data_IF_268780423778
#
_entry.id   IF_268780423778
#
_cell.length_a   1.000
_cell.length_b   1.000
_cell.length_c   1.000
_cell.angle_alpha   90.00
_cell.angle_beta   90.00
_cell.angle_gamma   90.00
#
_symmetry.space_group_name_H-M   'P 1'
#
loop_
_entity.id
_entity.type
_entity.pdbx_description
1 polymer ?
#
# COMPACT_ATOMS: atom_id res chain seq x y z
N UNK A 1 -5.47 -15.70 0.94
CA UNK A 1 -5.92 -14.70 0.88
C UNK A 1 -7.29 -14.42 1.33
N UNK A 2 -7.48 -13.23 2.43
CA UNK A 2 -8.31 -12.98 3.17
C UNK A 2 -9.28 -11.57 2.45
N UNK A 3 -10.24 -11.80 2.73
CA UNK A 3 -11.30 -11.21 2.25
C UNK A 3 -12.02 -10.39 3.52
N UNK A 4 -12.48 -9.01 4.13
CA UNK A 4 -13.20 -8.75 5.26
C UNK A 4 -14.22 -7.65 4.11
N UNK A 5 -15.08 -9.09 4.24
CA UNK A 5 -16.51 -7.91 3.90
C UNK A 5 -16.71 -6.77 4.46
N UNK A 6 -17.37 -5.83 4.34
CA UNK A 6 -17.64 -4.15 5.27
C UNK A 6 -17.06 -4.48 6.29
N UNK A 7 -15.76 -4.32 5.89
CA UNK A 7 -14.94 -3.95 7.49
C UNK A 7 -15.91 -2.64 7.94
N UNK A 8 -16.07 -2.60 9.09
CA UNK A 8 -17.11 -1.64 9.79
C UNK A 8 -16.74 -0.44 10.23
N UNK A 9 -15.30 -0.07 9.72
CA UNK A 9 -14.46 1.14 9.97
C UNK A 9 -14.85 1.50 8.47
N UNK A 10 -14.79 0.96 7.06
CA UNK A 10 -14.79 1.87 6.17
C UNK A 10 -16.74 1.86 5.58
N UNK A 11 -17.22 2.05 6.90
CA UNK A 11 -18.14 2.72 6.56
C UNK A 11 -18.77 3.76 5.19
N UNK A 12 -19.67 3.88 4.63
CA UNK A 12 -19.91 4.64 4.11
C UNK A 12 -19.40 6.29 3.48
N UNK A 13 -19.59 6.60 5.15
CA UNK A 13 -19.00 8.55 5.61
C UNK A 13 -17.51 8.01 5.15
N UNK A 14 -16.58 7.15 5.61
CA UNK A 14 -15.52 7.06 5.45
C UNK A 14 -15.12 6.71 3.88
N UNK A 15 -15.49 6.09 3.30
CA UNK A 15 -15.59 6.17 1.63
C UNK A 15 -15.39 7.71 0.95
N UNK A 16 -17.13 8.34 1.56
CA UNK A 16 -17.49 9.72 1.07
C UNK A 16 -15.58 10.44 1.09
N UNK A 17 -14.97 10.51 2.37
CA UNK A 17 -14.17 11.43 2.85
C UNK A 17 -12.61 11.22 1.84
N UNK A 18 -12.69 9.58 1.89
CA UNK A 18 -11.57 9.37 0.53
C UNK A 18 -11.44 9.49 -0.41
N UNK A 19 -12.28 9.57 -1.10
CA UNK A 19 -12.81 9.66 -2.44
C UNK A 19 -12.24 11.84 -2.96
N UNK A 20 -12.95 12.69 -2.46
CA UNK A 20 -12.36 13.88 -2.45
C UNK A 20 -10.28 13.96 -1.79
N UNK A 21 -10.50 13.95 -0.77
CA UNK A 21 -9.39 13.51 -0.28
C UNK A 21 -7.71 12.73 -1.42
N UNK A 22 -8.10 11.56 -2.18
CA UNK A 22 -7.46 11.17 -3.16
C UNK A 22 -7.31 12.28 -4.61
N UNK A 23 -8.22 12.81 -4.84
CA UNK A 23 -8.58 13.77 -5.89
C UNK A 23 -7.46 14.87 -5.47
N UNK A 24 -7.52 15.20 -4.03
CA UNK A 24 -6.52 16.58 -4.03
C UNK A 24 -5.25 16.11 -3.99
N UNK A 25 -4.91 15.08 -3.43
CA UNK A 25 -3.53 14.18 -3.38
C UNK A 25 -3.38 14.02 -4.74
N UNK A 26 -4.00 13.51 -6.00
CA UNK A 26 -3.55 13.17 -7.28
C UNK A 26 -3.50 14.77 -7.87
N UNK A 27 -4.14 16.07 -7.53
CA UNK A 27 -4.05 17.13 -8.24
C UNK A 27 -2.48 17.86 -7.35
N UNK A 28 -2.06 17.51 -6.04
CA UNK A 28 -1.35 18.00 -5.68
C UNK A 28 -0.01 17.16 -6.29
N UNK A 29 0.07 16.12 -6.61
CA UNK A 29 1.12 15.27 -6.77
C UNK A 29 1.29 15.80 -8.34
N UNK A 30 0.40 15.96 -9.74
CA UNK A 30 0.37 16.09 -10.67
C UNK A 30 1.15 17.60 -11.06
N UNK A 31 0.48 18.55 -10.01
CA UNK A 31 1.38 20.06 -10.10
C UNK A 31 2.60 20.25 -9.40
N UNK A 32 3.49 19.00 -8.55
CA UNK A 32 4.66 19.06 -7.84
C UNK A 32 5.48 17.76 -9.01
N UNK A 33 5.21 17.11 -9.59
CA UNK A 33 5.50 16.25 -10.60
C UNK A 33 5.58 16.21 -11.77
N UNK A 34 4.43 17.17 -12.30
CA UNK A 34 4.33 17.19 -13.66
C UNK A 34 3.53 15.46 -14.10
N UNK A 35 2.52 15.89 -15.32
CA UNK A 35 2.08 14.50 -16.14
C UNK A 35 2.60 14.00 -16.89
N UNK A 36 3.96 14.95 -17.47
CA UNK A 36 4.70 14.17 -18.68
C UNK A 36 5.71 13.30 -17.79
N UNK A 37 6.15 13.97 -16.70
CA UNK A 37 7.08 13.31 -15.54
C UNK A 37 6.42 11.49 -15.03
N UNK A 38 4.98 11.49 -14.66
CA UNK A 38 4.59 10.41 -14.01
C UNK A 38 4.03 9.62 -15.42
N UNK A 39 3.65 10.20 -16.58
CA UNK A 39 3.65 8.81 -17.93
C UNK A 39 5.20 8.61 -18.33
N UNK A 40 6.04 9.12 -17.84
CA UNK A 40 7.46 8.79 -18.48
C UNK A 40 7.82 7.60 -17.19
N UNK A 41 7.46 8.35 -16.05
CA UNK A 41 8.06 7.04 -14.80
C UNK A 41 6.83 5.84 -15.11
N UNK A 42 5.60 5.92 -15.53
CA UNK A 42 4.74 4.70 -15.94
C UNK A 42 4.07 4.78 -14.67
N UNK A 43 3.37 5.72 -13.92
CA UNK A 43 2.61 5.81 -12.54
C UNK A 43 1.32 6.37 -12.45
N UNK A 44 1.26 6.90 -13.64
CA UNK A 44 -0.28 7.33 -13.69
C UNK A 44 -1.02 6.93 -12.89
N UNK A 45 -2.01 7.60 -12.49
CA UNK A 45 -2.99 7.03 -11.24
C UNK A 45 -2.56 6.45 -10.06
N UNK A 46 -1.22 5.95 -10.07
CA UNK A 46 -0.25 6.20 -8.31
C UNK A 46 0.18 7.44 -7.72
N UNK A 47 -0.74 7.65 -6.26
CA UNK A 47 -0.77 8.39 -5.06
C UNK A 47 0.27 8.00 -4.00
N UNK A 48 1.63 8.26 -3.62
CA UNK A 48 2.13 8.05 -2.75
C UNK A 48 2.21 9.37 -2.07
N UNK A 49 3.03 9.37 -0.87
CA UNK A 49 3.23 9.96 0.22
C UNK A 49 2.02 10.86 0.68
N UNK A 50 1.17 10.06 0.91
CA UNK A 50 -0.32 11.26 0.99
C UNK A 50 -0.74 11.46 2.28
N UNK A 51 -0.16 11.51 3.12
CA UNK A 51 -0.15 11.14 4.69
C UNK A 51 -0.62 12.17 5.53
N UNK A 52 0.28 13.58 4.67
CA UNK A 52 -0.50 14.82 4.98
C UNK A 52 -1.09 15.81 4.61
N UNK A 53 -1.30 15.28 3.05
CA UNK A 53 -2.31 15.83 2.32
C UNK A 53 -3.64 15.84 2.87
N UNK A 54 -4.54 15.28 3.83
CA UNK A 54 -5.57 14.92 4.35
C UNK A 54 -5.61 14.04 5.47
N UNK A 55 -6.26 14.07 6.82
CA UNK A 55 -6.50 13.46 7.84
C UNK A 55 -7.25 12.00 7.69
N UNK A 56 -7.36 12.03 6.53
CA UNK A 56 -8.60 10.15 6.81
C UNK A 56 -7.15 9.54 6.12
N UNK A 57 -6.08 10.17 5.48
CA UNK A 57 -4.95 8.82 5.18
C UNK A 57 -4.31 8.29 6.35
N UNK A 58 -3.98 9.03 7.37
CA UNK A 58 -3.13 8.55 8.78
C UNK A 58 -4.35 7.82 9.53
N UNK A 59 -5.24 8.04 9.64
CA UNK A 59 -6.76 7.43 10.38
C UNK A 59 -6.93 6.26 9.65
N UNK A 60 -6.80 6.04 8.70
CA UNK A 60 -6.48 4.68 7.80
C UNK A 60 -5.76 3.67 8.47
N UNK A 61 -4.63 4.12 8.72
CA UNK A 61 -3.77 3.05 9.75
C UNK A 61 -4.10 2.71 10.84
N UNK A 62 -4.78 3.40 11.36
CA UNK A 62 -5.84 3.39 12.45
C UNK A 62 -6.85 2.10 12.88
N UNK A 63 -7.29 1.93 11.33
CA UNK A 63 -8.52 1.09 11.08
C UNK A 63 -8.20 -0.28 12.19
N UNK A 64 -9.53 -0.19 13.03
CA UNK A 64 -8.91 -1.60 13.68
C UNK A 64 -8.96 -3.15 13.05
N UNK A 65 -9.40 -3.41 12.25
CA UNK A 65 -9.30 -4.29 11.03
C UNK A 65 -8.03 -4.72 10.63
N UNK A 66 -7.53 -3.34 10.19
CA UNK A 66 -6.06 -3.36 9.84
C UNK A 66 -4.98 -3.39 11.08
N UNK A 67 -4.89 -3.00 12.04
CA UNK A 67 -3.96 -3.14 13.34
C UNK A 67 -4.46 -4.73 14.04
N UNK A 68 -5.50 -5.19 13.83
CA UNK A 68 -5.23 -6.67 14.12
C UNK A 68 -5.05 -7.00 13.50
N UNK A 69 -4.80 -7.30 11.87
CA UNK A 69 -4.38 -7.99 11.53
C UNK A 69 -2.54 -8.24 11.47
N UNK A 70 -2.28 -6.70 11.50
CA UNK A 70 -0.87 -6.14 11.66
C UNK A 70 -0.15 -6.62 12.68
N UNK A 71 -0.94 -6.64 14.07
CA UNK A 71 -0.15 -7.20 15.19
C UNK A 71 -0.33 -8.76 15.08
N UNK A 72 -1.53 -8.94 14.69
CA UNK A 72 -1.40 -10.77 14.78
C UNK A 72 -0.06 -11.49 14.27
N UNK A 73 0.01 -10.42 12.80
CA UNK A 73 1.23 -11.43 11.93
C UNK A 73 2.36 -10.92 11.69
N UNK A 74 2.41 -9.33 11.79
CA UNK A 74 4.01 -8.91 12.14
C UNK A 74 4.39 -8.21 13.42
N UNK A 75 3.02 -8.10 14.23
CA UNK A 75 3.47 -7.63 15.45
C UNK A 75 2.92 -6.46 16.13
N UNK A 76 2.88 -5.89 17.15
CA UNK A 76 3.10 -4.62 17.70
C UNK A 76 3.96 -3.65 17.39
N UNK A 77 4.99 -4.34 16.77
CA UNK A 77 6.31 -3.11 16.49
C UNK A 77 6.46 -2.85 14.91
N UNK A 78 5.55 -3.66 14.12
CA UNK A 78 5.15 -3.07 13.02
C UNK A 78 5.37 -1.74 12.05
N UNK A 79 6.26 -1.92 11.14
CA UNK A 79 5.77 0.01 10.45
C UNK A 79 5.05 -0.70 8.81
N UNK A 80 5.31 1.49 8.61
CA UNK A 80 4.43 0.99 7.09
C UNK A 80 6.04 1.00 6.46
N UNK A 81 5.75 0.17 5.33
CA UNK A 81 6.62 0.21 4.47
C UNK A 81 6.57 1.12 3.31
N UNK A 82 4.77 1.09 2.69
CA UNK A 82 4.52 2.09 1.68
C UNK A 82 2.99 2.17 2.10
N UNK A 83 2.50 3.14 1.38
CA UNK A 83 1.03 3.59 1.41
C UNK A 83 0.99 3.65 -0.16
N UNK A 84 0.00 3.44 -0.86
CA UNK A 84 -0.94 3.67 -2.20
C UNK A 84 -2.10 4.47 -2.39
N UNK A 85 -2.24 5.22 -2.83
CA UNK A 85 -3.84 5.54 -3.62
C UNK A 85 -3.56 5.02 -5.07
N UNK A 86 -4.43 4.30 -5.37
CA UNK A 86 -4.68 4.09 -6.95
C UNK A 86 -5.87 5.07 -7.55
N UNK A 87 -5.85 5.83 -8.36
CA UNK A 87 -6.96 6.06 -9.02
C UNK A 87 -6.62 5.45 -10.48
N UNK A 88 -7.29 3.98 -10.54
CA UNK A 88 -7.11 3.70 -12.29
C UNK A 88 -8.04 3.96 -12.70
N UNK A 89 -7.27 5.08 -13.77
CA UNK A 89 -8.12 5.33 -15.14
C UNK A 89 -8.80 3.96 -15.95
N UNK A 90 -9.78 4.40 -17.07
CA UNK A 90 -10.06 3.10 -18.41
C UNK A 90 -9.14 3.50 -18.84
N UNK A 91 -8.58 2.26 -19.60
CA UNK A 91 -7.20 1.94 -20.59
C UNK A 91 -6.79 3.10 -21.23
N UNK A 92 -8.40 3.20 -22.10
CA UNK A 92 -8.43 3.99 -23.19
C UNK A 92 -7.20 5.54 -22.70
N UNK A 93 -8.61 5.85 -21.49
CA UNK A 93 -7.85 7.13 -21.00
C UNK A 93 -6.67 7.91 -20.37
N UNK A 94 -5.78 6.07 -20.34
CA UNK A 94 -4.20 6.86 -20.32
C UNK A 94 -3.14 6.84 -21.17
N UNK A 95 -3.93 6.73 -22.51
CA UNK A 95 -3.23 6.93 -23.59
C UNK A 95 -2.42 5.76 -23.84
N UNK A 96 -2.51 4.50 -23.72
CA UNK A 96 -1.65 3.32 -23.80
C UNK A 96 -2.78 2.26 -24.65
N UNK A 97 -2.33 1.27 -25.30
CA UNK A 97 -3.16 0.46 -26.01
C UNK A 97 -3.05 -0.64 -24.91
N UNK A 98 -3.94 -1.90 -25.07
CA UNK A 98 -4.04 -3.10 -24.09
C UNK A 98 -2.82 -3.82 -23.89
N UNK A 99 -1.83 -3.78 -25.03
CA UNK A 99 -0.88 -4.42 -24.87
C UNK A 99 0.47 -3.70 -23.96
N UNK A 100 0.91 -2.55 -24.78
CA UNK A 100 1.20 -0.91 -23.92
C UNK A 100 1.26 -1.06 -22.09
N UNK A 101 -0.15 -1.76 -21.63
CA UNK A 101 -0.84 -1.18 -20.82
C UNK A 101 0.03 -2.44 -19.82
N UNK A 102 -0.32 -3.83 -20.14
CA UNK A 102 0.11 -5.06 -19.62
C UNK A 102 1.41 -5.09 -19.36
N UNK A 103 2.23 -4.40 -19.70
CA UNK A 103 3.99 -3.76 -20.01
C UNK A 103 4.17 -3.46 -18.70
N UNK A 104 3.28 -2.63 -18.23
CA UNK A 104 3.36 -1.82 -17.32
C UNK A 104 3.46 -2.03 -15.95
N UNK A 105 4.29 -1.60 -14.78
CA UNK A 105 4.70 -2.44 -13.52
C UNK A 105 3.04 -2.82 -12.62
N UNK A 106 2.28 -1.91 -12.55
CA UNK A 106 1.13 -2.48 -11.65
C UNK A 106 -0.19 -3.50 -12.66
N UNK A 107 -0.08 -3.21 -13.47
CA UNK A 107 -0.45 -4.54 -14.53
C UNK A 107 -0.11 -5.64 -14.96
N UNK A 108 1.25 -5.53 -15.13
CA UNK A 108 2.05 -6.98 -14.85
C UNK A 108 2.07 -7.79 -13.58
N UNK A 109 2.19 -8.99 -13.64
CA UNK A 109 2.16 -9.88 -12.38
C UNK A 109 3.53 -9.69 -12.00
N UNK A 110 3.56 -9.45 -10.44
CA UNK A 110 4.45 -8.81 -9.33
C UNK A 110 4.17 -9.41 -8.29
N UNK A 111 5.36 -9.30 -7.61
CA UNK A 111 5.25 -9.41 -5.76
C UNK A 111 5.75 -8.17 -5.36
N UNK A 112 5.11 -7.55 -4.28
CA UNK A 112 5.47 -6.39 -3.27
C UNK A 112 6.90 -6.83 -2.30
N UNK A 113 6.55 -7.99 -1.53
CA UNK A 113 8.17 -8.51 -1.32
C UNK A 113 8.54 -9.47 -2.28
N UNK A 114 9.75 -9.00 -2.79
CA UNK A 114 10.34 -9.68 -4.22
C UNK A 114 11.19 -11.38 -3.45
N UNK A 115 11.16 -11.64 -2.27
CA UNK A 115 12.33 -12.47 -1.99
C UNK A 115 11.35 -13.57 -1.08
N UNK A 116 11.43 -15.00 -1.53
CA UNK A 116 11.07 -16.60 -0.58
C UNK A 116 11.74 -16.18 0.51
N UNK A 117 11.19 -16.29 1.80
CA UNK A 117 11.40 -16.40 3.12
C UNK A 117 11.04 -17.42 3.76
N UNK A 118 11.29 -18.67 3.16
CA UNK A 118 10.69 -20.39 3.56
C UNK A 118 9.58 -20.38 4.72
N UNK A 119 8.36 -19.32 4.26
CA UNK A 119 6.99 -19.38 5.15
C UNK A 119 7.36 -18.29 6.26
N UNK A 120 8.22 -17.43 6.56
CA UNK A 120 8.75 -16.38 7.17
C UNK A 120 8.09 -14.85 6.41
N UNK A 121 7.00 -14.79 7.57
CA UNK A 121 6.03 -13.47 6.85
C UNK A 121 6.69 -12.28 7.20
N UNK A 122 6.95 -11.37 6.02
CA UNK A 122 7.75 -10.56 6.29
C UNK A 122 7.09 -9.13 5.93
N UNK A 123 5.85 -9.51 4.91
CA UNK A 123 5.24 -8.18 4.94
C UNK A 123 3.70 -8.68 4.37
N UNK A 124 3.38 -7.93 5.15
CA UNK A 124 1.59 -7.72 4.54
C UNK A 124 0.70 -6.58 3.88
N UNK A 125 0.20 -6.94 3.19
CA UNK A 125 -0.66 -6.13 2.31
C UNK A 125 -2.59 -6.01 2.79
N UNK A 126 -2.78 -4.67 2.86
CA UNK A 126 -4.14 -4.31 3.65
C UNK A 126 -4.49 -3.08 1.78
N UNK A 127 -5.66 -4.17 0.87
CA UNK A 127 -6.23 -3.13 -0.16
C UNK A 127 -7.64 -2.55 0.10
N UNK A 128 -7.64 -1.47 0.36
CA UNK A 128 -8.73 -1.39 0.69
C UNK A 128 -9.72 -0.71 -0.46
N UNK A 129 -10.87 -1.56 -0.83
CA UNK A 129 -11.88 -1.01 -2.14
C UNK A 129 -12.43 0.22 -2.05
N UNK A 130 -12.06 1.55 -2.53
CA UNK A 130 -12.71 2.62 -1.89
C UNK A 130 -14.33 2.28 -2.99
N UNK A 131 -14.39 2.07 -4.67
CA UNK A 131 -15.22 1.39 -5.65
C UNK A 131 -15.39 -0.10 -5.64
N UNK A 132 -16.20 -0.07 -5.73
CA UNK A 132 -16.47 -1.92 -5.91
C UNK A 132 -15.51 -2.50 -6.85
N UNK A 133 -15.20 -3.51 -6.64
CA UNK A 133 -14.11 -4.39 -7.61
C UNK A 133 -15.01 -5.24 -8.10
N UNK A 134 -14.80 -5.16 -9.70
CA UNK A 134 -15.11 -5.85 -10.76
C UNK A 134 -14.17 -6.19 -11.62
N UNK A 135 -13.87 -7.55 -12.14
CA UNK A 135 -13.17 -7.86 -13.19
C UNK A 135 -13.19 -6.58 -14.44
N UNK A 136 -14.52 -6.08 -15.05
CA UNK A 136 -14.36 -5.25 -15.91
C UNK A 136 -14.02 -3.37 -15.59
N UNK A 137 -13.79 -3.08 -14.33
CA UNK A 137 -13.44 -2.22 -14.03
C UNK A 137 -11.94 -2.42 -13.10
N UNK A 138 -10.98 -3.20 -13.85
CA UNK A 138 -9.73 -3.48 -13.47
C UNK A 138 -9.16 -3.97 -11.81
N UNK A 139 -9.96 -5.16 -11.06
CA UNK A 139 -10.25 -5.63 -9.76
C UNK A 139 -8.98 -6.23 -9.99
N UNK A 140 -7.92 -6.08 -8.83
CA UNK A 140 -6.80 -7.17 -8.53
C UNK A 140 -6.80 -8.62 -8.86
N UNK A 141 -6.01 -9.01 -9.74
CA UNK A 141 -5.84 -10.42 -9.60
C UNK A 141 -4.58 -10.77 -9.01
N UNK A 142 -4.95 -11.64 -8.66
CA UNK A 142 -4.11 -12.85 -7.93
C UNK A 142 -3.88 -14.16 -7.98
N UNK A 143 -2.90 -14.51 -7.82
CA UNK A 143 -2.69 -16.19 -8.03
C UNK A 143 -1.84 -16.78 -6.67
N UNK A 144 -2.97 -17.34 -6.38
CA UNK A 144 -3.15 -17.92 -4.96
C UNK A 144 -2.10 -19.31 -5.08
N UNK A 145 -1.66 -19.26 -3.31
CA UNK A 145 -0.42 -20.10 -3.59
C UNK A 145 0.75 -19.92 -3.35
N UNK A 146 0.78 -18.69 -5.01
CA UNK A 146 2.52 -18.43 -5.08
C UNK A 146 3.39 -17.96 -4.45
N UNK A 147 2.57 -17.53 -2.94
CA UNK A 147 3.44 -16.98 -1.73
C UNK A 147 4.33 -18.44 -1.37
N UNK A 148 4.20 -19.56 -1.79
CA UNK A 148 4.65 -20.49 -1.44
C UNK A 148 6.14 -21.19 -2.05
N UNK A 149 5.99 -20.24 -3.75
CA UNK A 149 6.87 -20.85 -4.40
C UNK A 149 8.12 -20.61 -4.57
N UNK A 150 9.50 -21.27 -4.01
CA UNK A 150 10.90 -21.24 -4.27
C UNK A 150 11.35 -20.31 -5.63
N UNK A 151 10.69 -20.64 -6.37
CA UNK A 151 10.58 -20.04 -8.14
C UNK A 151 10.10 -19.41 -8.42
N UNK A 152 10.03 -18.34 -9.47
CA UNK A 152 9.13 -17.87 -10.46
C UNK A 152 8.54 -18.34 -10.83
N UNK A 153 7.22 -18.32 -11.19
CA UNK A 153 6.47 -19.24 -12.14
C UNK A 153 6.21 -18.58 -13.54
N UNK A 154 6.08 -18.86 -13.99
CA UNK A 154 6.40 -18.80 -15.79
C UNK A 154 5.13 -17.98 -15.86
N UNK A 155 5.10 -17.21 -16.90
CA UNK A 155 3.91 -16.05 -17.38
C UNK A 155 3.08 -16.66 -17.55
N UNK A 156 3.36 -18.14 -18.39
CA UNK A 156 1.86 -18.89 -18.75
C UNK A 156 1.33 -19.37 -17.42
N UNK A 157 1.82 -20.05 -16.57
CA UNK A 157 1.37 -20.25 -14.81
C UNK A 157 0.58 -19.25 -14.22
N UNK A 158 0.90 -18.06 -14.50
CA UNK A 158 0.15 -16.67 -13.67
C UNK A 158 -0.74 -16.45 -14.06
N UNK A 159 -1.12 -16.33 -15.82
CA UNK A 159 -2.10 -16.03 -16.67
C UNK A 159 -3.30 -17.07 -16.69
N UNK A 160 -2.69 -18.62 -16.32
CA UNK A 160 -3.79 -19.67 -16.09
C UNK A 160 -4.58 -19.50 -14.91
N UNK A 161 -3.90 -19.29 -13.49
CA UNK A 161 -3.91 -19.22 -12.55
C UNK A 161 -4.49 -17.91 -11.43
N UNK A 162 -4.93 -16.96 -12.69
CA UNK A 162 -4.84 -15.62 -11.89
C UNK A 162 -6.23 -15.90 -11.71
N UNK A 163 -7.04 -15.07 -10.50
CA UNK A 163 -8.21 -14.85 -10.40
C UNK A 163 -8.38 -13.36 -9.62
N UNK A 164 -9.51 -12.84 -10.57
CA UNK A 164 -9.60 -11.50 -10.14
C UNK A 164 -10.31 -10.97 -8.47
N UNK A 165 -10.03 -10.67 -7.93
CA UNK A 165 -10.37 -10.11 -6.34
C UNK A 165 -11.72 -9.31 -6.37
N UNK A 166 -12.85 -9.73 -6.52
CA UNK A 166 -14.15 -9.01 -6.94
C UNK A 166 -15.04 -8.89 -5.40
N UNK A 167 -15.44 -7.46 -5.12
CA UNK A 167 -15.82 -7.19 -3.90
C UNK A 167 -16.73 -6.06 -3.81
N UNK A 168 -17.56 -5.95 -2.94
CA UNK A 168 -18.22 -4.51 -2.58
C UNK A 168 -17.48 -3.24 -2.24
N UNK A 169 -17.59 -2.01 -2.25
CA UNK A 169 -17.21 -1.34 -2.20
C UNK A 169 -17.10 -1.17 -0.35
N UNK A 170 -15.65 -0.51 0.26
CA UNK A 170 -15.88 -0.94 1.78
C UNK A 170 -14.71 -2.33 2.28
N UNK A 171 -14.67 -3.33 1.22
CA UNK A 171 -14.23 -4.54 0.95
C UNK A 171 -12.65 -4.37 1.43
N UNK A 172 -11.83 -4.67 2.12
CA UNK A 172 -10.48 -5.15 2.06
C UNK A 172 -10.35 -6.44 2.01
N UNK A 173 -9.18 -6.66 1.33
CA UNK A 173 -8.25 -7.73 0.91
C UNK A 173 -6.88 -7.77 1.55
N UNK A 174 -6.62 -8.58 2.54
CA UNK A 174 -5.21 -8.79 2.69
C UNK A 174 -4.44 -10.01 2.46
N UNK A 175 -3.22 -10.31 2.38
CA UNK A 175 -2.29 -10.78 1.83
C UNK A 175 -1.02 -10.75 1.88
N UNK A 176 -0.62 -12.00 2.07
CA UNK A 176 1.01 -11.93 1.80
C UNK A 176 1.68 -11.03 0.96
N UNK A 177 2.49 -10.19 0.94
CA UNK A 177 3.29 -9.52 0.01
C UNK A 177 3.87 -10.43 -0.97
N UNK A 178 4.25 -11.83 -1.12
CA UNK A 178 4.89 -12.31 -1.78
C UNK A 178 4.07 -12.93 -2.74
N UNK A 179 2.65 -12.98 -2.74
CA UNK A 179 2.04 -13.41 -3.82
C UNK A 179 2.07 -12.97 -4.85
N UNK A 180 2.20 -13.84 -5.83
CA UNK A 180 2.06 -13.03 -7.16
C UNK A 180 0.34 -12.11 -7.39
N UNK A 181 0.82 -11.17 -8.10
CA UNK A 181 -0.91 -10.26 -8.31
C UNK A 181 -0.32 -9.44 -9.28
N UNK A 182 -1.72 -8.77 -9.75
CA UNK A 182 -0.72 -7.20 -10.44
C UNK A 182 -2.27 -6.60 -10.69
N UNK A 183 -2.74 -5.69 -11.35
CA UNK A 183 -4.15 -4.55 -11.67
C UNK A 183 -4.69 -5.36 -12.51
N UNK A 184 -5.76 -5.68 -13.24
CA UNK A 184 -6.51 -5.63 -13.53
C UNK A 184 -6.59 -4.45 -15.14
N UNK A 185 -7.19 -4.84 -15.81
CA UNK A 185 -7.27 -3.99 -17.12
C UNK A 185 -8.54 -3.38 -16.57
N UNK A 186 -8.82 -1.98 -16.70
CA UNK A 186 -9.83 -0.87 -16.29
C UNK A 186 -10.68 -0.90 -17.91
N UNK A 187 -11.51 -1.42 -18.14
CA UNK A 187 -12.60 -1.58 -19.73
C UNK A 187 -13.83 -0.53 -19.34
N UNK A 188 -14.38 -0.34 -17.79
CA UNK A 188 -15.31 0.36 -17.53
C UNK A 188 -15.36 1.72 -18.12
N UNK A 189 -16.71 2.88 -17.99
CA UNK A 189 -15.98 3.92 -18.40
C UNK A 189 -15.66 5.21 -17.05
N UNK A 190 -15.49 4.35 -15.89
CA UNK A 190 -14.86 4.94 -14.83
C UNK A 190 -13.94 4.77 -14.39
N UNK A 191 -13.25 5.76 -13.52
CA UNK A 191 -11.79 5.38 -12.45
C UNK A 191 -12.30 4.59 -11.62
N UNK A 192 -11.33 3.68 -11.38
CA UNK A 192 -11.79 2.61 -9.91
C UNK A 192 -10.87 3.27 -8.83
N UNK A 193 -10.83 3.37 -7.66
CA UNK A 193 -10.04 3.69 -6.42
C UNK A 193 -9.68 3.10 -5.75
N UNK A 194 -8.48 2.58 -4.98
CA UNK A 194 -8.08 1.82 -4.16
C UNK A 194 -7.22 2.41 -3.09
N UNK A 195 -7.19 2.25 -1.79
CA UNK A 195 -5.86 2.29 -1.14
C UNK A 195 -5.15 1.38 -0.43
N UNK A 196 -3.89 1.28 -0.88
CA UNK A 196 -2.97 -0.16 -0.36
C UNK A 196 -1.94 -0.17 0.74
N UNK A 197 -1.71 -0.03 1.41
CA UNK A 197 -0.83 -0.43 2.71
C UNK A 197 -0.17 -1.81 2.70
N UNK A 198 1.10 -1.68 2.50
CA UNK A 198 1.87 -2.58 2.95
C UNK A 198 3.09 -2.36 4.22
N UNK A 199 2.92 -3.47 5.02
CA UNK A 199 3.07 -3.33 6.47
C UNK A 199 4.20 -3.85 6.67
N UNK A 200 5.15 -3.87 7.28
CA UNK A 200 6.78 -5.01 7.46
C UNK A 200 6.67 -5.02 9.04
N UNK A 201 7.83 -5.87 8.81
CA UNK A 201 8.35 -5.48 10.23
C UNK A 201 9.78 -4.79 10.56
N UNK A 202 9.78 -3.62 11.78
CA UNK A 202 10.54 -2.50 11.87
C UNK A 202 12.06 -2.85 11.61
N UNK A 203 12.84 -3.85 11.68
CA UNK A 203 14.03 -4.31 11.49
C UNK A 203 13.83 -4.23 9.57
N UNK A 204 12.92 -4.43 8.99
CA UNK A 204 12.60 -3.79 7.67
C UNK A 204 12.72 -2.28 7.13
N UNK A 205 13.81 -2.54 6.30
CA UNK A 205 13.93 -0.93 5.16
C UNK A 205 12.48 -0.54 4.40
N UNK A 206 11.77 0.58 4.91
CA UNK A 206 10.74 1.39 4.57
C UNK A 206 11.17 1.45 3.05
N UNK A 207 10.35 1.49 2.24
CA UNK A 207 10.30 1.81 0.73
C UNK A 207 10.44 3.13 0.57
N UNK A 208 9.53 4.23 1.92
CA UNK A 208 9.21 5.62 1.77
C UNK A 208 9.98 5.87 3.27
N UNK A 209 11.02 7.10 3.64
CA UNK A 209 11.10 7.17 4.80
C UNK A 209 10.46 8.40 4.91
N UNK A 210 9.40 7.76 6.24
CA UNK A 210 8.17 8.84 6.17
C UNK A 210 8.64 10.38 7.13
N UNK A 211 9.48 9.08 8.13
CA UNK A 211 9.80 10.48 9.27
C UNK A 211 10.73 11.79 8.52
N UNK A 212 11.68 11.08 7.52
CA UNK A 212 12.21 12.53 6.72
C UNK A 212 11.58 13.00 5.70
N UNK A 213 10.38 12.26 5.24
CA UNK A 213 9.63 13.45 4.15
C UNK A 213 8.81 14.09 4.73
N UNK A 214 7.88 13.57 5.86
CA UNK A 214 6.90 14.35 6.19
C UNK A 214 7.50 15.20 7.77
N UNK A 215 8.55 15.07 8.11
CA UNK A 215 9.69 15.53 8.93
C UNK A 215 8.41 15.50 10.60
N UNK A 216 9.37 15.81 11.70
CA UNK A 216 9.36 15.75 12.93
C UNK A 216 7.96 15.74 13.50
N UNK A 217 7.32 16.94 13.60
CA UNK A 217 6.49 18.36 13.53
C UNK A 217 5.22 17.73 13.29
N UNK A 218 4.93 17.05 12.23
CA UNK A 218 3.97 16.15 11.61
C UNK A 218 4.00 14.76 12.48
N UNK A 219 4.86 13.87 12.60
CA UNK A 219 5.05 13.03 12.90
C UNK A 219 4.96 12.80 14.27
N UNK A 220 4.87 14.10 14.75
CA UNK A 220 4.58 13.89 16.74
C UNK A 220 3.48 14.69 16.60
N UNK A 221 2.92 15.06 15.65
CA UNK A 221 1.41 15.31 15.96
C UNK A 221 0.15 14.29 15.92
N UNK A 222 0.94 12.90 15.11
CA UNK A 222 0.14 11.93 15.21
C UNK A 222 -0.34 11.17 16.82
N UNK A 223 -1.35 10.26 16.74
CA UNK A 223 -1.64 9.13 17.64
C UNK A 223 -0.15 8.29 17.97
N UNK A 224 0.34 7.83 18.80
CA UNK A 224 1.52 6.76 18.94
C UNK A 224 1.76 6.15 18.56
N UNK A 225 0.43 5.30 18.61
CA UNK A 225 0.47 4.12 17.21
C UNK A 225 1.21 4.30 15.63
N UNK A 226 0.22 5.40 15.14
CA UNK A 226 0.78 6.03 14.00
C UNK A 226 2.05 6.79 13.83
N UNK A 227 2.36 6.92 15.16
CA UNK A 227 4.30 7.33 14.86
C UNK A 227 4.62 6.13 14.89
N UNK A 228 4.51 4.92 15.51
CA UNK A 228 5.34 3.60 15.78
C UNK A 228 5.14 2.72 13.95
N UNK A 229 4.16 2.95 13.20
CA UNK A 229 3.85 2.59 12.09
C UNK A 229 4.55 3.56 11.11
N UNK A 230 4.93 5.13 11.25
CA UNK A 230 5.33 5.40 10.50
C UNK A 230 6.91 5.49 10.52
N UNK A 231 7.75 4.46 11.77
CA UNK A 231 8.87 4.35 12.00
C UNK A 231 9.53 5.15 12.92
N UNK A 232 9.57 6.02 13.61
CA UNK A 232 9.11 7.15 14.17
C UNK A 232 10.37 6.50 15.38
N UNK A 233 9.99 5.24 16.09
CA UNK A 233 10.51 4.72 17.32
C UNK A 233 11.51 3.70 16.30
N UNK A 234 11.78 3.60 15.47
CA UNK A 234 12.61 2.38 14.70
C UNK A 234 14.28 3.66 14.12
N UNK A 235 14.06 4.47 14.04
CA UNK A 235 14.94 5.50 13.50
C UNK A 235 16.73 5.45 13.74
N UNK A 236 17.45 5.32 12.68
CA UNK A 236 18.49 5.29 12.56
C UNK A 236 19.70 6.15 12.91
N UNK A 237 20.27 5.98 13.65
CA UNK A 237 21.43 7.23 14.50
C UNK A 237 22.30 7.41 12.87
N UNK A 238 22.90 8.71 13.31
CA UNK A 238 23.36 9.40 12.21
C UNK A 238 24.69 9.81 12.99
N UNK A 239 24.80 10.13 14.57
CA UNK A 239 26.36 10.62 14.93
C UNK A 239 26.48 9.67 16.18
N UNK A 240 27.76 9.62 16.94
CA UNK A 240 27.80 9.23 17.70
C UNK A 240 26.79 9.77 19.33
N UNK A 241 26.61 11.12 18.90
CA UNK A 241 25.93 11.83 20.02
C UNK A 241 24.54 11.46 20.04
N UNK A 242 23.94 11.35 19.38
CA UNK A 242 22.54 10.43 19.03
C UNK A 242 22.64 8.67 19.69
N UNK A 243 23.57 8.09 19.30
CA UNK A 243 23.61 6.97 19.90
C UNK A 243 23.92 7.04 21.28
N UNK A 244 25.23 7.85 21.69
CA UNK A 244 25.09 7.87 23.23
C UNK A 244 24.11 8.31 24.33
N UNK A 245 23.02 8.69 23.77
CA UNK A 245 21.83 9.08 24.57
C UNK A 245 21.26 8.25 25.49
N UNK A 246 20.73 8.65 27.04
CA UNK A 246 19.71 8.41 27.96
C UNK A 246 18.81 7.48 27.31
N UNK A 247 18.10 6.34 27.72
CA UNK A 247 17.18 5.54 27.07
C UNK A 247 16.15 6.23 27.01
N UNK A 248 15.86 7.41 27.41
CA UNK A 248 14.81 7.80 27.41
C UNK A 248 14.58 9.06 25.96
N UNK A 249 15.63 9.21 25.58
CA UNK A 249 16.11 10.55 24.98
C UNK A 249 16.38 9.72 23.28
N UNK A 250 16.92 8.29 23.57
CA UNK A 250 16.88 7.60 21.84
C UNK A 250 16.63 7.80 20.88
N UNK A 251 16.44 8.27 20.03
CA UNK A 251 15.76 8.13 18.46
C UNK A 251 14.97 6.65 18.44
N UNK A 252 15.75 5.53 18.93
CA UNK A 252 14.37 4.26 18.72
C UNK A 252 14.22 3.72 20.12
N UNK A 253 12.89 3.33 19.74
CA UNK A 253 12.86 2.18 21.39
C UNK A 253 13.95 0.86 20.84
N UNK A 254 13.60 0.25 22.17
CA UNK A 254 14.43 -1.40 22.53
C UNK A 254 13.14 -2.29 22.30
N UNK A 255 13.31 -3.70 21.86
CA UNK A 255 12.19 -4.55 21.46
C UNK A 255 11.89 -4.22 19.97
N UNK A 256 12.08 -3.02 18.91
CA UNK A 256 11.82 -3.53 18.01
C UNK A 256 12.11 -4.47 16.66
N UNK A 257 11.41 -5.45 16.93
CA UNK A 257 11.61 -6.37 15.93
C UNK A 257 11.56 -7.77 16.65
#
# INVERSE_FOLDING_TARGET
MLTIDGAASANAENLERIRPAMSKARDELQREIGVERLQRAREVGVLRVMLDVDPVFPELLELPEILQVVDHTLTDTAILHLQNGFILPPVEAMGYTVEEAREIFQFSFHRDFRRYLEGYLGCVNTLLNIDEFRESNGATVFVPGTHQLRKDPSRAYLEANAIPAEAPAGSMFVYDASVWHGSGLNTSGEDRLAVNHVFTRSYMKQQIDYVRALGSGFILSLPPRTQQLLGWYTRVVTSNDEYFQPPDKRLYRPNQG
#
